data_IF_004641968523
#
_entry.id   IF_004641968523
#
_cell.length_a   1.000
_cell.length_b   1.000
_cell.length_c   1.000
_cell.angle_alpha   90.00
_cell.angle_beta   90.00
_cell.angle_gamma   90.00
#
_symmetry.space_group_name_H-M   'P 1'
#
loop_
_entity.id
_entity.type
_entity.pdbx_description
1 polymer ?
#
# COMPACT_ATOMS: atom_id res chain seq x y z
N UNK A 1 23.05 13.72 41.29
CA UNK A 1 22.50 14.11 40.07
C UNK A 1 20.89 14.52 40.29
N UNK A 2 20.86 15.53 39.97
CA UNK A 2 19.89 15.97 39.82
C UNK A 2 18.44 15.41 38.84
N UNK A 3 17.42 14.22 38.97
CA UNK A 3 16.67 14.43 37.96
C UNK A 3 15.77 15.84 37.06
N UNK A 4 16.33 15.41 35.91
CA UNK A 4 15.20 16.37 34.99
C UNK A 4 13.78 16.17 35.03
N UNK A 5 13.51 17.34 35.25
CA UNK A 5 11.67 17.58 35.36
C UNK A 5 11.66 17.08 34.19
N UNK A 6 9.67 16.76 34.11
CA UNK A 6 9.26 16.19 32.88
C UNK A 6 9.47 16.81 31.80
N UNK A 7 9.55 18.47 32.08
CA UNK A 7 9.31 19.72 31.47
C UNK A 7 11.01 19.86 30.25
N UNK A 8 11.84 19.64 31.25
CA UNK A 8 13.04 19.51 30.76
C UNK A 8 13.62 18.84 29.85
N UNK A 9 13.18 17.49 30.20
CA UNK A 9 13.29 15.84 29.16
C UNK A 9 12.16 16.52 28.29
N UNK A 10 11.14 17.08 28.71
CA UNK A 10 9.96 17.38 27.01
C UNK A 10 11.14 18.57 25.86
N UNK A 11 11.63 19.35 26.46
CA UNK A 11 12.22 20.39 25.99
C UNK A 11 13.91 20.04 25.16
N UNK A 12 14.28 18.71 26.15
CA UNK A 12 15.57 18.57 25.64
C UNK A 12 15.37 18.04 24.44
N UNK A 13 14.28 16.74 24.38
CA UNK A 13 13.45 15.91 22.98
C UNK A 13 13.30 16.79 22.06
N UNK A 14 12.53 17.80 22.15
CA UNK A 14 12.27 18.88 21.02
C UNK A 14 13.20 19.72 20.56
N UNK A 15 14.48 19.59 21.10
CA UNK A 15 15.47 20.14 20.57
C UNK A 15 16.45 19.15 19.76
N UNK A 16 16.31 17.90 20.30
CA UNK A 16 17.23 17.11 19.85
C UNK A 16 16.34 17.04 18.48
N UNK A 17 14.94 16.49 18.17
CA UNK A 17 14.34 16.44 17.03
C UNK A 17 14.39 17.31 15.89
N UNK A 18 14.53 18.71 16.36
CA UNK A 18 14.77 19.63 15.36
C UNK A 18 16.16 19.24 15.12
N UNK A 19 16.94 19.69 15.65
CA UNK A 19 18.73 18.97 15.60
C UNK A 19 18.47 17.66 14.00
N UNK A 20 18.19 17.17 14.75
CA UNK A 20 18.05 15.83 13.81
C UNK A 20 17.42 16.30 12.79
N UNK A 21 16.21 16.89 12.54
CA UNK A 21 15.14 17.63 11.35
C UNK A 21 16.17 18.35 10.48
N UNK A 22 17.16 19.21 11.19
CA UNK A 22 18.18 20.17 10.42
C UNK A 22 18.54 19.35 9.70
N UNK A 23 19.26 18.40 10.38
CA UNK A 23 20.34 17.49 9.73
C UNK A 23 20.07 16.82 8.34
N UNK A 24 19.39 15.50 8.41
CA UNK A 24 18.51 14.72 7.88
C UNK A 24 17.70 15.56 6.96
N UNK A 25 16.84 17.08 6.72
CA UNK A 25 15.61 17.51 5.98
C UNK A 25 13.98 17.27 6.17
N UNK A 26 14.32 15.93 7.17
CA UNK A 26 13.03 15.55 8.16
C UNK A 26 12.52 15.99 9.57
N UNK A 27 11.32 16.85 9.22
CA UNK A 27 10.88 17.05 10.52
C UNK A 27 9.44 16.40 11.05
N UNK A 28 9.09 15.96 12.09
CA UNK A 28 8.48 14.96 12.73
C UNK A 28 8.95 13.42 13.24
N UNK A 29 7.75 12.42 13.38
CA UNK A 29 7.98 11.23 13.88
C UNK A 29 8.38 10.56 12.63
N UNK A 30 9.43 9.89 12.86
CA UNK A 30 9.81 8.99 11.73
C UNK A 30 8.71 8.20 11.46
N UNK A 31 8.10 7.50 10.58
CA UNK A 31 7.01 6.45 10.59
C UNK A 31 8.08 5.32 10.49
N UNK A 32 7.85 3.90 11.79
CA UNK A 32 8.46 2.93 12.20
C UNK A 32 8.19 1.67 11.19
N UNK A 33 8.50 1.05 10.30
CA UNK A 33 8.02 0.32 9.42
C UNK A 33 8.70 -1.07 9.86
N UNK A 34 8.38 -2.42 9.69
CA UNK A 34 8.36 -3.32 9.89
C UNK A 34 9.27 -4.25 8.28
N UNK A 35 10.30 -4.69 8.17
CA UNK A 35 10.37 -5.40 6.96
C UNK A 35 10.72 -6.69 7.01
N UNK A 36 10.56 -7.49 6.25
CA UNK A 36 10.34 -9.22 6.72
C UNK A 36 11.57 -9.06 5.25
N UNK A 37 12.68 -9.88 5.60
CA UNK A 37 14.04 -10.59 4.45
C UNK A 37 13.60 -11.39 4.27
N UNK A 38 13.34 -12.75 4.83
CA UNK A 38 13.01 -13.96 4.92
C UNK A 38 12.02 -14.39 3.75
N UNK A 39 12.39 -15.37 2.65
CA UNK A 39 11.26 -15.30 1.93
C UNK A 39 11.42 -14.23 0.25
N UNK A 40 12.63 -13.64 0.22
CA UNK A 40 13.19 -12.77 -0.65
C UNK A 40 13.61 -14.04 -1.92
N UNK A 41 13.49 -13.34 -3.58
CA UNK A 41 13.84 -14.05 -4.05
C UNK A 41 14.70 -13.97 -4.91
N UNK A 42 15.37 -12.29 -3.94
CA UNK A 42 16.80 -11.57 -4.51
C UNK A 42 17.56 -12.04 -2.94
N UNK A 43 16.90 -13.13 -2.31
CA UNK A 43 17.89 -13.04 -1.37
C UNK A 43 17.92 -12.23 -0.09
N UNK A 44 18.18 -12.43 0.93
CA UNK A 44 17.61 -11.46 2.49
C UNK A 44 18.53 -10.74 2.48
N UNK A 45 20.05 -10.58 2.25
CA UNK A 45 21.00 -9.91 1.99
C UNK A 45 20.47 -8.29 1.01
N UNK A 46 20.05 -8.57 -0.45
CA UNK A 46 19.15 -7.28 -0.50
C UNK A 46 18.33 -6.70 0.36
N UNK A 47 16.70 -7.45 0.78
CA UNK A 47 16.49 -6.77 1.71
C UNK A 47 16.60 -6.22 2.79
N UNK A 48 18.12 -6.56 3.37
CA UNK A 48 18.85 -5.50 4.63
C UNK A 48 19.53 -4.60 4.06
N UNK A 49 19.91 -4.44 2.48
CA UNK A 49 19.82 -3.11 1.62
C UNK A 49 19.19 -2.35 1.79
N UNK A 50 17.81 -2.71 1.47
CA UNK A 50 16.75 -2.10 1.22
C UNK A 50 16.63 -0.81 2.63
N UNK A 51 16.61 -2.45 3.80
CA UNK A 51 16.18 -1.24 4.80
C UNK A 51 17.65 -0.23 5.38
N UNK A 52 18.74 -0.67 5.10
CA UNK A 52 19.30 0.43 5.45
C UNK A 52 19.60 1.86 4.75
N UNK A 53 19.21 1.32 3.59
CA UNK A 53 18.98 2.74 2.33
C UNK A 53 17.71 3.37 2.72
N UNK A 54 16.34 2.75 3.70
CA UNK A 54 15.43 3.58 3.82
C UNK A 54 15.74 4.47 5.18
N UNK A 55 16.45 3.44 6.04
CA UNK A 55 16.82 4.48 7.08
C UNK A 55 17.45 5.82 7.05
N UNK A 56 18.83 5.81 6.16
CA UNK A 56 19.31 7.26 5.64
C UNK A 56 18.33 8.16 4.74
N UNK A 57 17.01 7.33 4.41
CA UNK A 57 15.81 8.46 3.90
C UNK A 57 14.87 8.86 5.45
N UNK A 58 15.67 8.77 6.54
CA UNK A 58 14.30 8.69 7.68
C UNK A 58 13.18 8.03 8.20
N UNK A 59 13.46 6.79 7.49
CA UNK A 59 12.44 5.83 8.04
C UNK A 59 13.36 5.02 9.23
N UNK A 60 12.16 4.71 10.39
CA UNK A 60 12.87 4.03 11.32
C UNK A 60 12.53 2.56 10.87
N UNK A 61 13.49 1.62 10.48
CA UNK A 61 12.91 0.40 10.25
C UNK A 61 13.24 -0.66 11.19
N UNK A 62 12.19 -1.81 11.80
CA UNK A 62 12.53 -2.62 12.36
C UNK A 62 12.61 -3.87 11.46
N UNK A 63 14.05 -4.59 11.03
CA UNK A 63 13.56 -5.54 10.05
C UNK A 63 13.68 -6.94 10.44
N UNK A 64 12.90 -7.65 10.13
CA UNK A 64 12.65 -9.23 10.95
C UNK A 64 13.23 -10.24 10.07
N UNK A 65 13.99 -10.94 10.13
CA UNK A 65 15.28 -11.87 9.94
C UNK A 65 16.16 -12.49 10.33
N UNK A 66 16.80 -12.92 9.85
CA UNK A 66 18.14 -13.86 10.38
C UNK A 66 19.78 -12.73 10.45
N UNK A 67 19.88 -11.79 9.65
CA UNK A 67 20.45 -10.79 9.82
C UNK A 67 20.71 -9.65 10.23
N UNK A 68 21.62 -9.36 10.79
CA UNK A 68 22.30 -7.86 11.67
C UNK A 68 22.95 -6.82 10.77
N UNK A 69 22.60 -5.67 11.41
CA UNK A 69 23.24 -4.42 10.65
C UNK A 69 23.47 -3.51 11.71
N UNK A 70 24.53 -2.94 11.94
CA UNK A 70 24.79 -1.91 12.60
C UNK A 70 23.63 -0.47 12.00
N UNK A 71 22.91 0.22 13.05
CA UNK A 71 21.89 1.03 13.06
C UNK A 71 20.71 0.22 12.44
N UNK A 72 19.90 -0.65 12.27
CA UNK A 72 18.78 -1.66 12.24
C UNK A 72 18.54 -2.50 13.76
N UNK A 73 17.36 -1.85 13.88
CA UNK A 73 17.06 -2.83 14.78
C UNK A 73 16.37 -4.32 13.94
N UNK A 74 17.25 -5.14 15.06
CA UNK A 74 16.48 -6.62 14.49
C UNK A 74 15.64 -7.02 15.29
N UNK A 75 14.73 -8.19 14.47
CA UNK A 75 14.45 -9.40 15.22
C UNK A 75 14.18 -10.33 14.38
N UNK A 76 15.09 -10.96 15.39
CA UNK A 76 15.26 -12.88 14.67
C UNK A 76 14.12 -13.41 15.04
N UNK A 77 14.11 -14.06 13.29
CA UNK A 77 13.06 -15.12 13.49
C UNK A 77 13.71 -16.58 12.50
N UNK A 78 13.29 -17.68 12.42
CA UNK A 78 13.95 -19.02 11.93
C UNK A 78 13.15 -19.09 11.01
N UNK A 79 11.85 -18.74 10.24
CA UNK A 79 11.41 -18.38 9.07
C UNK A 79 10.74 -17.46 8.34
N UNK A 80 10.42 -17.33 7.57
CA UNK A 80 9.41 -16.29 6.84
C UNK A 80 7.87 -16.41 7.54
N UNK A 81 7.39 -18.16 7.97
CA UNK A 81 6.18 -17.86 8.22
C UNK A 81 6.59 -17.45 9.96
N UNK A 82 7.22 -17.47 10.51
CA UNK A 82 7.32 -16.72 11.81
C UNK A 82 8.07 -15.47 11.63
N UNK A 83 8.46 -14.86 11.01
CA UNK A 83 8.95 -13.92 10.30
C UNK A 83 6.95 -13.13 10.04
N UNK A 84 6.49 -13.44 9.12
CA UNK A 84 4.86 -13.08 8.92
C UNK A 84 4.13 -12.75 9.90
N UNK A 85 3.98 -13.42 11.26
CA UNK A 85 3.51 -14.18 12.17
C UNK A 85 3.99 -12.38 13.58
N UNK A 86 4.61 -12.61 13.12
CA UNK A 86 5.81 -11.34 14.13
C UNK A 86 5.30 -9.99 13.70
N UNK A 87 5.53 -9.79 12.09
CA UNK A 87 4.95 -8.57 11.38
C UNK A 87 3.96 -8.32 12.07
N UNK A 88 2.71 -9.23 11.77
CA UNK A 88 1.31 -8.74 12.42
C UNK A 88 0.90 -8.45 13.43
N UNK A 89 1.62 -9.48 14.67
CA UNK A 89 1.71 -8.56 15.83
C UNK A 89 2.05 -7.39 16.21
N UNK A 90 3.26 -7.36 15.46
CA UNK A 90 3.78 -5.67 15.66
C UNK A 90 2.77 -4.78 15.17
N UNK A 91 2.20 -4.96 13.93
CA UNK A 91 1.13 -4.08 13.55
C UNK A 91 -0.13 -4.23 14.32
N UNK A 92 -0.84 -5.28 14.69
CA UNK A 92 -1.81 -5.07 15.59
C UNK A 92 -1.43 -4.17 17.04
N UNK A 93 -0.48 -5.02 17.41
CA UNK A 93 -0.13 -3.75 18.67
C UNK A 93 0.30 -2.24 18.83
N UNK A 94 0.34 -2.26 17.35
CA UNK A 94 0.86 -0.25 17.18
C UNK A 94 2.26 -0.07 17.31
N UNK A 95 2.86 -1.02 17.29
CA UNK A 95 4.47 -0.87 17.62
C UNK A 95 5.12 -0.60 16.30
N UNK A 96 4.71 -0.81 15.15
CA UNK A 96 5.30 -0.31 14.03
C UNK A 96 3.79 0.89 13.16
N UNK A 97 4.23 1.87 11.92
CA UNK A 97 2.88 2.40 11.69
C UNK A 97 2.40 1.63 10.18
N UNK A 98 3.41 0.36 10.31
CA UNK A 98 3.27 -0.38 9.03
C UNK A 98 4.30 -1.40 8.63
N UNK A 99 3.50 -2.51 7.73
CA UNK A 99 4.87 -2.82 7.41
C UNK A 99 4.90 -3.71 6.11
N UNK A 100 6.46 -3.92 5.38
CA UNK A 100 6.77 -4.59 3.82
C UNK A 100 6.91 -5.72 3.86
N UNK A 101 6.04 -6.69 2.98
CA UNK A 101 6.85 -8.03 3.34
C UNK A 101 6.54 -8.42 2.11
N UNK A 102 7.06 -9.67 1.75
CA UNK A 102 7.10 -10.94 0.80
C UNK A 102 6.30 -11.60 0.14
N UNK A 103 5.33 -12.45 -0.46
CA UNK A 103 4.93 -14.07 -0.45
C UNK A 103 3.89 -13.93 0.81
N UNK A 104 3.47 -13.05 1.13
CA UNK A 104 2.17 -13.03 2.60
C UNK A 104 1.18 -13.61 2.06
N UNK A 105 1.07 -14.79 2.85
CA UNK A 105 -0.47 -15.29 2.47
C UNK A 105 -2.13 -14.87 2.84
N UNK A 106 -2.22 -14.06 2.05
CA UNK A 106 -3.23 -13.22 2.01
C UNK A 106 -4.61 -14.20 2.29
N UNK A 107 -5.47 -13.95 3.62
CA UNK A 107 -6.84 -14.46 3.70
C UNK A 107 -7.62 -13.78 3.24
N UNK A 108 -8.95 -14.87 2.68
CA UNK A 108 -10.31 -14.14 2.36
C UNK A 108 -10.47 -12.84 2.98
N UNK A 109 -11.22 -11.70 2.40
CA UNK A 109 -11.47 -10.70 2.59
C UNK A 109 -10.08 -9.20 3.12
N UNK A 110 -9.17 -9.73 2.53
CA UNK A 110 -7.92 -9.11 2.30
C UNK A 110 -7.24 -9.02 1.00
N UNK A 111 -6.64 -7.74 0.29
CA UNK A 111 -6.69 -7.75 -0.88
C UNK A 111 -5.61 -6.54 -1.01
N UNK A 112 -4.36 -6.39 -2.06
CA UNK A 112 -3.59 -5.54 -2.29
C UNK A 112 -4.03 -4.42 -3.26
N UNK A 113 -3.55 -3.49 -3.69
CA UNK A 113 -4.01 -2.06 -4.36
C UNK A 113 -2.51 -1.86 -4.52
N UNK A 114 -1.76 -2.50 -6.20
CA UNK A 114 -0.49 -1.92 -6.61
C UNK A 114 -0.49 -0.96 -7.16
N UNK A 115 0.26 -0.07 -7.11
CA UNK A 115 0.79 1.31 -7.87
C UNK A 115 1.80 0.96 -9.10
N UNK A 116 1.02 1.33 -10.30
CA UNK A 116 1.63 1.16 -11.38
C UNK A 116 2.12 2.51 -12.26
N UNK A 117 2.77 2.46 -13.09
CA UNK A 117 2.90 3.39 -14.16
C UNK A 117 2.74 3.34 -15.45
N UNK A 118 1.93 3.85 -15.92
CA UNK A 118 1.42 3.25 -17.31
C UNK A 118 2.51 3.61 -18.49
N UNK A 119 2.42 3.09 -19.71
CA UNK A 119 3.44 2.71 -20.44
C UNK A 119 3.38 3.74 -21.92
N UNK A 120 1.91 4.02 -21.64
CA UNK A 120 1.88 5.08 -22.78
C UNK A 120 1.85 6.55 -22.67
N UNK A 121 1.75 6.97 -21.33
CA UNK A 121 1.50 8.33 -20.90
C UNK A 121 2.33 8.40 -19.29
N UNK A 122 3.07 7.26 -18.87
CA UNK A 122 3.88 7.23 -17.83
C UNK A 122 2.66 8.15 -16.51
N UNK A 123 1.94 7.69 -16.28
CA UNK A 123 1.02 8.26 -15.41
C UNK A 123 0.92 7.05 -14.56
N UNK A 124 0.56 7.49 -13.36
CA UNK A 124 0.79 6.85 -12.03
C UNK A 124 -0.81 6.14 -12.21
N UNK A 125 -0.89 4.80 -12.00
CA UNK A 125 -2.67 4.27 -11.90
C UNK A 125 -2.38 3.52 -10.96
N UNK A 126 -3.79 3.13 -9.73
CA UNK A 126 -3.56 2.38 -8.87
C UNK A 126 -4.27 0.84 -9.28
N UNK A 127 -3.86 -0.71 -9.33
CA UNK A 127 -4.90 -1.56 -9.60
C UNK A 127 -5.62 -2.23 -8.41
N UNK A 128 -6.66 -1.74 -8.59
CA UNK A 128 -7.77 -3.10 -6.92
C UNK A 128 -8.12 -4.31 -7.79
N UNK A 129 -7.79 -5.27 -7.72
CA UNK A 129 -6.45 -5.73 -7.09
C UNK A 129 -5.68 -6.20 -7.25
N UNK A 130 -4.36 -6.09 -6.78
CA UNK A 130 -3.09 -7.35 -7.27
C UNK A 130 -2.82 -8.51 -7.09
N UNK A 131 -3.43 -8.67 -5.94
CA UNK A 131 -3.34 -9.69 -4.79
C UNK A 131 -4.41 -10.36 -3.56
N UNK A 132 -4.49 -11.31 -2.98
CA UNK A 132 -5.30 -11.81 -2.23
C UNK A 132 -7.17 -11.57 -3.53
N UNK A 133 -7.88 -11.96 -2.33
CA UNK A 133 -9.36 -11.79 -2.73
C UNK A 133 -10.59 -11.23 -1.62
N UNK A 134 -10.96 -10.03 -2.15
CA UNK A 134 -11.74 -9.23 -1.05
C UNK A 134 -12.99 -9.66 -0.60
N UNK A 135 -13.78 -10.94 -1.38
CA UNK A 135 -14.79 -11.48 -1.18
C UNK A 135 -14.84 -13.13 -2.26
N UNK A 136 -15.41 -13.68 -1.47
CA UNK A 136 -15.79 -14.86 -2.17
C UNK A 136 -16.89 -14.69 -3.56
N UNK A 137 -17.69 -13.53 -3.27
CA UNK A 137 -18.70 -12.98 -4.38
C UNK A 137 -17.79 -12.15 -5.38
N UNK A 138 -17.71 -12.30 -6.89
CA UNK A 138 -16.93 -11.45 -7.33
C UNK A 138 -17.18 -10.12 -7.64
N UNK A 139 -18.77 -9.91 -7.63
CA UNK A 139 -19.43 -8.66 -7.63
C UNK A 139 -18.99 -7.60 -6.79
N UNK A 140 -19.50 -8.57 -5.10
CA UNK A 140 -18.82 -7.64 -4.08
C UNK A 140 -17.66 -7.34 -4.15
N UNK A 141 -16.44 -8.50 -4.38
CA UNK A 141 -15.00 -8.37 -4.36
C UNK A 141 -14.71 -7.14 -5.20
N UNK A 142 -15.07 -6.66 -6.64
CA UNK A 142 -14.54 -5.60 -7.02
C UNK A 142 -15.66 -4.33 -6.59
N UNK A 143 -16.48 -4.40 -5.67
CA UNK A 143 -16.74 -2.90 -5.34
C UNK A 143 -15.54 -2.82 -3.97
N UNK A 144 -15.71 -3.64 -3.18
CA UNK A 144 -14.83 -3.50 -2.23
C UNK A 144 -13.33 -3.24 -2.95
N UNK A 145 -13.29 -3.72 -4.09
CA UNK A 145 -11.81 -3.32 -4.42
C UNK A 145 -11.77 -1.87 -4.90
N UNK A 146 -12.47 -1.07 -5.68
CA UNK A 146 -13.03 0.16 -6.02
C UNK A 146 -12.79 0.82 -4.76
N UNK A 147 -13.46 0.55 -3.31
CA UNK A 147 -13.74 1.43 -2.30
C UNK A 147 -11.84 1.06 -1.70
N UNK A 148 -11.06 0.18 -1.84
CA UNK A 148 -9.60 0.27 -1.30
C UNK A 148 -8.76 0.69 -2.35
N UNK A 149 -9.06 0.75 -3.69
CA UNK A 149 -8.09 1.87 -4.36
C UNK A 149 -8.33 3.07 -4.66
N UNK A 150 -9.73 3.59 -4.16
CA UNK A 150 -10.04 5.06 -3.98
C UNK A 150 -9.06 5.63 -2.77
N UNK A 151 -8.89 4.49 -1.17
CA UNK A 151 -8.41 4.78 0.30
C UNK A 151 -7.29 4.49 -0.70
N UNK A 152 -6.38 3.68 -0.88
CA UNK A 152 -5.17 3.89 -1.17
C UNK A 152 -4.90 4.59 -2.56
N UNK A 153 -5.68 5.46 -3.05
CA UNK A 153 -5.05 6.54 -4.10
C UNK A 153 -5.15 8.01 -3.36
N UNK A 154 -6.19 8.17 -2.68
CA UNK A 154 -6.34 9.50 -1.47
C UNK A 154 -5.00 9.31 -0.72
N UNK A 155 -4.60 8.44 -0.25
CA UNK A 155 -3.35 7.93 0.64
C UNK A 155 -2.47 8.50 0.08
N UNK A 156 -2.21 8.22 -1.00
CA UNK A 156 -1.02 9.00 -1.99
C UNK A 156 -0.98 10.34 -2.09
N UNK A 157 -2.09 11.39 -1.99
CA UNK A 157 -2.20 12.37 -2.48
C UNK A 157 -3.26 12.91 -3.67
N UNK A 158 -3.87 11.36 -3.99
CA UNK A 158 -5.34 12.15 -5.36
C UNK A 158 -5.78 12.34 -4.54
N UNK A 159 -6.80 13.96 -4.37
CA UNK A 159 -7.91 14.33 -3.73
C UNK A 159 -9.51 13.57 -4.34
N UNK A 160 -9.72 13.44 -5.55
CA UNK A 160 -10.69 12.80 -6.19
C UNK A 160 -10.35 11.70 -7.33
N UNK A 161 -9.90 10.80 -6.71
CA UNK A 161 -9.26 9.28 -7.73
C UNK A 161 -10.57 9.41 -8.67
N UNK A 162 -10.31 9.32 -9.84
CA UNK A 162 -11.63 8.11 -10.62
C UNK A 162 -11.36 6.88 -10.76
N UNK A 163 -12.52 6.35 -10.80
CA UNK A 163 -12.25 4.76 -10.92
C UNK A 163 -12.77 4.29 -12.47
N UNK A 164 -12.17 3.67 -12.61
CA UNK A 164 -12.30 2.51 -13.98
C UNK A 164 -12.78 1.05 -13.73
N UNK A 165 -13.39 0.33 -14.34
CA UNK A 165 -13.95 -1.07 -13.84
C UNK A 165 -13.07 -1.60 -15.46
N UNK A 166 -11.85 -2.51 -15.34
CA UNK A 166 -11.94 -3.31 -16.31
C UNK A 166 -12.79 -4.13 -17.07
N UNK A 167 -13.04 -4.52 -18.27
CA UNK A 167 -14.24 -5.01 -18.92
C UNK A 167 -14.11 -6.56 -18.91
N UNK A 168 -14.24 -7.19 -17.51
CA UNK A 168 -14.03 -8.57 -17.03
C UNK A 168 -15.27 -9.01 -16.44
N UNK A 169 -15.61 -10.40 -16.75
CA UNK A 169 -16.77 -11.00 -15.89
C UNK A 169 -16.99 -10.43 -14.71
N UNK A 170 -18.52 -9.67 -14.46
CA UNK A 170 -19.06 -9.03 -13.40
C UNK A 170 -18.82 -7.31 -13.50
N UNK A 171 -18.01 -6.89 -14.40
CA UNK A 171 -17.93 -5.57 -14.56
C UNK A 171 -19.16 -5.06 -14.48
N UNK A 172 -20.28 -5.18 -15.45
CA UNK A 172 -21.78 -4.30 -15.22
C UNK A 172 -22.27 -4.38 -14.51
N UNK A 173 -22.15 -5.70 -13.89
CA UNK A 173 -23.18 -5.89 -12.28
C UNK A 173 -22.13 -4.84 -11.23
N UNK A 174 -21.06 -4.58 -11.30
CA UNK A 174 -20.04 -3.86 -10.23
C UNK A 174 -20.05 -2.31 -10.56
N UNK A 175 -20.46 -1.99 -11.86
CA UNK A 175 -20.58 -0.51 -12.64
C UNK A 175 -22.12 -0.48 -11.62
N UNK A 176 -23.37 -1.56 -11.23
CA UNK A 176 -24.63 -0.96 -11.19
C UNK A 176 -24.68 -0.94 -9.44
N UNK A 177 -23.66 -1.90 -8.88
CA UNK A 177 -23.88 -1.47 -7.67
C UNK A 177 -23.15 -0.33 -6.96
N UNK A 178 -22.02 -0.16 -7.38
CA UNK A 178 -21.44 1.21 -7.10
C UNK A 178 -21.78 2.78 -7.66
N UNK A 179 -23.05 2.49 -8.81
CA UNK A 179 -23.63 3.44 -9.11
C UNK A 179 -25.01 3.72 -8.35
N UNK A 180 -25.55 2.53 -7.45
CA UNK A 180 -26.81 2.34 -5.76
C UNK A 180 -25.85 3.30 -4.41
N UNK A 181 -24.06 2.38 -4.71
CA UNK A 181 -23.86 3.16 -3.75
C UNK A 181 -23.65 4.75 -3.47
N UNK A 182 -22.99 5.30 -5.02
CA UNK A 182 -23.55 6.56 -5.11
C UNK A 182 -24.75 7.53 -5.10
N UNK A 183 -25.78 6.93 -5.45
CA UNK A 183 -26.74 7.59 -5.01
C UNK A 183 -27.23 7.15 -3.61
N UNK A 184 -26.54 6.13 -2.97
CA UNK A 184 -26.86 6.23 -1.35
C UNK A 184 -25.57 7.31 -0.68
N UNK A 185 -24.99 8.42 -1.69
CA UNK A 185 -24.40 9.19 -1.02
C UNK A 185 -22.84 8.83 -0.77
N UNK A 186 -22.32 7.97 -1.22
CA UNK A 186 -21.05 7.74 -1.32
C UNK A 186 -20.56 8.38 -2.43
N UNK A 187 -19.79 9.54 -2.89
CA UNK A 187 -19.24 9.96 -3.44
C UNK A 187 -18.16 9.33 -4.54
N UNK A 188 -18.43 8.94 -6.01
CA UNK A 188 -17.86 7.92 -6.99
C UNK A 188 -17.36 8.96 -8.22
N UNK A 189 -16.33 9.81 -8.42
CA UNK A 189 -15.66 10.30 -9.72
C UNK A 189 -15.32 8.71 -10.53
N UNK A 190 -16.16 8.99 -11.58
CA UNK A 190 -15.83 7.70 -13.23
C UNK A 190 -14.72 8.60 -13.88
N UNK A 191 -14.08 7.10 -14.44
CA UNK A 191 -13.23 7.47 -15.64
C UNK A 191 -13.93 7.33 -16.83
N UNK A 192 -14.06 8.11 -17.65
CA UNK A 192 -14.63 7.85 -18.69
C UNK A 192 -13.88 7.47 -20.31
N UNK A 193 -14.20 6.26 -20.61
CA UNK A 193 -13.04 6.05 -21.86
C UNK A 193 -13.34 6.51 -22.97
N UNK A 194 -12.08 6.95 -23.47
CA UNK A 194 -11.58 7.65 -25.08
C UNK A 194 -13.02 7.05 -26.18
N UNK A 195 -12.95 5.57 -25.84
CA UNK A 195 -13.69 5.69 -27.34
C UNK A 195 -15.09 6.16 -27.18
N UNK A 196 -15.83 6.01 -28.65
CA UNK A 196 -17.54 6.48 -29.30
C UNK A 196 -18.11 6.34 -28.25
N UNK A 197 -18.31 5.48 -27.46
CA UNK A 197 -19.82 4.81 -26.55
C UNK A 197 -19.08 5.60 -25.72
N UNK A 198 -17.86 6.22 -24.73
CA UNK A 198 -18.02 6.27 -23.69
C UNK A 198 -17.95 5.09 -22.38
N UNK A 199 -18.24 5.61 -21.55
CA UNK A 199 -18.37 4.78 -20.42
C UNK A 199 -17.18 4.44 -19.13
N UNK A 200 -17.95 3.66 -17.71
CA UNK A 200 -16.47 3.66 -17.04
C UNK A 200 -16.10 2.32 -17.13
N UNK A 201 -16.67 1.36 -17.51
CA UNK A 201 -16.24 0.03 -18.10
C UNK A 201 -14.74 0.17 -18.86
N UNK A 202 -13.46 0.02 -19.13
CA UNK A 202 -11.96 0.18 -19.62
C UNK A 202 -12.17 -0.88 -20.07
N UNK A 203 -11.40 -0.86 -21.36
CA UNK A 203 -10.58 -1.69 -22.18
C UNK A 203 -8.76 -1.60 -21.99
N UNK A 204 -8.41 -2.86 -22.87
CA UNK A 204 -6.81 -2.62 -22.64
C UNK A 204 -6.17 -1.23 -23.00
N UNK A 205 -6.88 -0.41 -24.11
CA UNK A 205 -6.16 0.81 -24.32
C UNK A 205 -6.43 1.82 -23.30
N UNK A 206 -7.12 1.39 -22.45
CA UNK A 206 -7.97 3.02 -21.35
C UNK A 206 -6.33 2.82 -20.16
N UNK A 207 -6.51 1.38 -20.34
CA UNK A 207 -5.59 0.74 -19.41
C UNK A 207 -4.19 1.61 -19.50
N UNK A 208 -3.79 0.84 -20.86
CA UNK A 208 -2.08 1.46 -20.98
C UNK A 208 -2.26 2.90 -21.70
N UNK A 209 -2.74 3.81 -21.17
CA UNK A 209 -2.84 4.98 -20.89
C UNK A 209 -3.10 5.67 -19.78
N UNK A 210 -3.69 5.01 -19.16
CA UNK A 210 -3.67 5.37 -17.11
C UNK A 210 -5.06 6.11 -17.25
N UNK A 211 -5.89 5.66 -18.32
CA UNK A 211 -7.33 6.76 -18.15
C UNK A 211 -8.34 6.48 -16.99
N UNK A 212 -8.01 5.16 -15.65
CA UNK A 212 -8.51 5.90 -14.32
C UNK A 212 -7.34 6.23 -13.47
N UNK A 213 -7.68 6.50 -12.37
CA UNK A 213 -6.35 6.84 -11.17
C UNK A 213 -6.74 5.14 -10.56
N UNK A 214 -7.53 4.78 -10.38
CA UNK A 214 -8.18 3.24 -10.29
C UNK A 214 -8.77 2.62 -10.79
N UNK A 215 -7.98 1.57 -11.39
CA UNK A 215 -8.68 0.16 -12.51
C UNK A 215 -9.08 -0.49 -11.36
N UNK A 216 -10.51 -1.25 -11.69
CA UNK A 216 -10.80 -2.24 -10.71
C UNK A 216 -10.83 -3.25 -11.33
N UNK A 217 -10.52 -4.48 -11.15
CA UNK A 217 -10.22 -5.79 -11.82
C UNK A 217 -10.73 -6.73 -10.64
N UNK A 218 -10.93 -8.26 -11.19
CA UNK A 218 -11.35 -9.73 -10.56
C UNK A 218 -10.07 -9.63 -10.52
N UNK A 219 -9.53 -10.72 -8.96
CA UNK A 219 -8.63 -11.33 -8.66
C UNK A 219 -8.03 -12.65 -9.46
N UNK A 220 -9.25 -13.25 -10.31
CA UNK A 220 -9.35 -14.21 -11.25
C UNK A 220 -8.68 -13.50 -12.99
N UNK A 221 -8.97 -12.49 -13.43
CA UNK A 221 -8.36 -11.87 -14.53
C UNK A 221 -6.94 -11.13 -14.07
N UNK A 222 -6.95 -10.53 -13.44
CA UNK A 222 -5.65 -9.86 -12.64
C UNK A 222 -4.46 -10.54 -13.35
N UNK A 223 -4.20 -11.97 -13.84
CA UNK A 223 -3.00 -12.37 -14.94
C UNK A 223 -3.20 -12.27 -16.22
N UNK A 224 -4.28 -12.13 -16.90
CA UNK A 224 -4.41 -11.45 -18.26
C UNK A 224 -3.97 -9.37 -18.25
N UNK A 225 -3.57 -8.88 -17.65
CA UNK A 225 -3.26 -7.74 -17.25
C UNK A 225 -1.57 -7.09 -16.61
N UNK A 226 -1.18 -8.51 -16.98
CA UNK A 226 0.37 -8.17 -16.12
C UNK A 226 1.33 -8.54 -17.37
#
# INVERSE_FOLDING_TARGET
MTEMSNLEKTIAKAFLEMAEGLETGSFGKKPRIALTGMGSEHGEENAMRAAVMAARKGVDVVYIGSLEHEGIETVHVANDEEGHKKMEEMVDKGEVDGAVTMHFPFPIGVSTVGRTVTPAKGKEMFVATTTGTSSTDRVEGMVKNAIYGVIAAKASGVENPSIGILNVDGARQTEIALKQLADGGYNINWAISGRADGGSVLRGNDVLQGTPDVLVTDSLDRKSVV
#
